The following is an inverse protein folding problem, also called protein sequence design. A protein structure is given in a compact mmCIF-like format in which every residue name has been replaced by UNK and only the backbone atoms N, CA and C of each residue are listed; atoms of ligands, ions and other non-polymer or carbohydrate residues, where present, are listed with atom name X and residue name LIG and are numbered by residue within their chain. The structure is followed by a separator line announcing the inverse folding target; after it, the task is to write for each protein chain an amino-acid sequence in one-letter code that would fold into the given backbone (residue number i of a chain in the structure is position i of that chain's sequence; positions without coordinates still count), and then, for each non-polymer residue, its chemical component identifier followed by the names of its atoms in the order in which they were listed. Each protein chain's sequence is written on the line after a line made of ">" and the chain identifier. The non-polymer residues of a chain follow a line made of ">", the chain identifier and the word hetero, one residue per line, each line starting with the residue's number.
data_IF_349255430261
#
_entry.id   IF_349255430261
#
_cell.length_a   1.000
_cell.length_b   1.000
_cell.length_c   1.000
_cell.angle_alpha   90.00
_cell.angle_beta   90.00
_cell.angle_gamma   90.00
#
_symmetry.space_group_name_H-M   'P 1'
#
loop_
_entity.id
_entity.type
_entity.pdbx_description
1 polymer ?
#
# COMPACT_ATOMS: atom_id res chain seq x y z
N UNK A 1 10.91 10.91 -1.64
CA UNK A 1 11.49 11.45 -0.61
C UNK A 1 13.23 11.51 -0.35
N UNK A 2 14.04 12.21 -0.82
CA UNK A 2 15.56 12.17 -0.01
C UNK A 2 15.40 12.95 0.63
N UNK A 3 15.31 12.77 2.34
CA UNK A 3 15.60 13.40 3.16
C UNK A 3 16.82 13.39 3.91
N UNK A 4 18.00 12.67 3.70
CA UNK A 4 18.98 12.76 4.38
C UNK A 4 19.64 13.92 4.12
N UNK A 5 19.45 14.58 5.59
CA UNK A 5 20.03 15.87 6.03
C UNK A 5 21.10 16.74 5.51
N UNK A 6 22.27 15.82 5.58
CA UNK A 6 23.13 15.75 5.44
C UNK A 6 23.61 16.05 3.98
N UNK A 7 23.16 15.10 3.13
CA UNK A 7 23.47 15.04 1.79
C UNK A 7 22.82 15.63 0.75
N UNK A 8 21.60 16.09 1.60
CA UNK A 8 20.20 16.70 0.55
C UNK A 8 19.83 17.95 1.56
N UNK A 9 20.36 18.86 2.00
CA UNK A 9 19.87 20.47 2.72
C UNK A 9 18.42 20.86 2.24
N UNK A 10 17.24 20.50 3.79
CA UNK A 10 16.50 21.33 2.79
C UNK A 10 15.74 22.51 2.98
N UNK A 11 17.34 23.75 3.21
CA UNK A 11 17.05 24.71 2.75
C UNK A 11 18.05 25.85 1.95
N UNK A 12 18.31 24.43 0.95
CA UNK A 12 19.18 24.88 -0.22
C UNK A 12 18.39 24.70 -1.77
N UNK A 13 18.45 25.78 -2.39
CA UNK A 13 17.90 25.53 -3.91
C UNK A 13 18.16 23.86 -4.63
N UNK A 14 18.68 23.67 -4.03
CA UNK A 14 19.71 22.10 -4.61
C UNK A 14 19.34 21.19 -4.24
N UNK A 15 19.36 20.85 -2.73
CA UNK A 15 18.35 20.07 -1.73
C UNK A 15 16.77 19.87 -2.55
N UNK A 16 16.38 21.49 -2.17
CA UNK A 16 14.81 21.36 -2.71
C UNK A 16 14.71 20.57 -4.65
N UNK A 17 15.50 20.88 -5.08
CA UNK A 17 15.37 20.46 -6.72
C UNK A 17 15.41 18.52 -6.86
N UNK A 18 16.47 18.38 -6.07
CA UNK A 18 16.96 17.10 -5.58
C UNK A 18 15.29 16.12 -5.32
N UNK A 19 14.85 16.86 -4.19
CA UNK A 19 13.87 16.02 -3.24
C UNK A 19 12.65 16.38 -3.92
N UNK A 20 12.31 17.38 -5.51
CA UNK A 20 11.26 17.41 -6.09
C UNK A 20 11.29 16.37 -7.40
N UNK A 21 12.49 16.28 -7.67
CA UNK A 21 12.39 15.16 -8.75
C UNK A 21 12.31 14.33 -8.39
N UNK A 22 12.92 13.60 -7.08
CA UNK A 22 12.62 12.51 -6.54
C UNK A 22 11.04 11.90 -6.73
N UNK A 23 10.62 13.16 -5.40
CA UNK A 23 9.11 12.90 -5.68
C UNK A 23 8.12 12.91 -7.23
N UNK A 24 8.68 13.88 -8.10
CA UNK A 24 7.81 13.48 -9.09
C UNK A 24 7.97 12.53 -9.78
N UNK A 25 9.19 11.11 -9.97
CA UNK A 25 9.66 10.33 -10.27
C UNK A 25 8.29 8.95 -9.16
N UNK A 26 8.62 8.98 -7.84
CA UNK A 26 7.75 8.73 -7.22
C UNK A 26 6.37 8.61 -7.50
N UNK A 27 5.93 10.08 -8.23
CA UNK A 27 4.35 10.22 -8.01
C UNK A 27 3.98 9.75 -9.59
N UNK A 28 4.77 9.66 -10.76
CA UNK A 28 4.73 8.93 -11.58
C UNK A 28 4.59 7.48 -11.18
N UNK A 29 5.04 6.76 -10.48
CA UNK A 29 5.13 5.56 -10.74
C UNK A 29 3.53 5.01 -9.53
N UNK A 30 3.68 5.92 -8.61
CA UNK A 30 2.25 5.70 -7.99
C UNK A 30 0.96 5.95 -9.15
N UNK A 31 1.10 6.79 -9.90
CA UNK A 31 0.00 6.99 -10.42
C UNK A 31 -0.60 5.95 -11.45
N UNK A 32 1.06 5.49 -12.13
CA UNK A 32 0.56 4.31 -12.74
C UNK A 32 -0.17 3.00 -12.00
N UNK A 33 0.49 3.09 -10.61
CA UNK A 33 -0.17 1.48 -10.30
C UNK A 33 -1.45 2.02 -9.56
N UNK A 34 -1.67 3.58 -9.62
CA UNK A 34 -3.57 3.32 -9.46
C UNK A 34 -3.88 3.43 -10.57
N UNK A 35 -3.52 3.98 -11.66
CA UNK A 35 -4.63 3.45 -12.42
C UNK A 35 -4.53 1.89 -13.46
N UNK A 36 -3.57 1.41 -13.59
CA UNK A 36 -3.06 0.12 -13.05
C UNK A 36 -4.12 -0.77 -12.54
N UNK A 37 -4.40 -0.84 -10.92
CA UNK A 37 -5.45 -1.10 -10.18
C UNK A 37 -6.75 -0.59 -9.94
N UNK A 38 -7.13 0.50 -10.50
CA UNK A 38 -8.31 1.18 -11.12
C UNK A 38 -9.02 0.42 -12.17
N UNK A 39 -8.35 0.44 -13.63
CA UNK A 39 -8.52 -0.48 -14.46
C UNK A 39 -8.70 -1.89 -14.03
N UNK A 40 -7.81 -2.55 -13.27
CA UNK A 40 -8.07 -3.91 -13.19
C UNK A 40 -9.39 -4.29 -12.21
N UNK A 41 -9.81 -2.80 -11.75
CA UNK A 41 -11.08 -3.22 -10.86
C UNK A 41 -12.42 -3.12 -11.13
N UNK A 42 -11.83 -2.18 -12.87
CA UNK A 42 -13.69 -1.79 -13.23
C UNK A 42 -13.27 -2.95 -14.09
N UNK A 43 -12.47 -3.35 -14.51
CA UNK A 43 -12.41 -4.78 -15.74
C UNK A 43 -13.34 -6.32 -14.81
N UNK A 44 -12.68 -6.36 -13.95
CA UNK A 44 -12.96 -7.13 -12.77
C UNK A 44 -14.89 -7.00 -12.10
N UNK A 45 -15.21 -5.95 -12.39
CA UNK A 45 -16.69 -5.50 -11.95
C UNK A 45 -17.46 -5.31 -13.12
N UNK A 46 -17.09 -5.24 -14.48
CA UNK A 46 -18.29 -4.96 -15.56
C UNK A 46 -17.76 -6.89 -16.02
N UNK A 47 -16.94 -7.72 -15.34
CA UNK A 47 -17.04 -9.54 -15.45
C UNK A 47 -17.78 -9.80 -14.68
N UNK A 48 -18.39 -8.78 -13.61
CA UNK A 48 -19.19 -9.21 -12.16
C UNK A 48 -17.98 -10.73 -11.61
N UNK A 49 -16.99 -10.19 -11.49
CA UNK A 49 -16.32 -11.27 -10.60
C UNK A 49 -15.78 -10.89 -9.30
N UNK A 50 -16.05 -9.29 -9.55
CA UNK A 50 -16.39 -8.86 -8.01
C UNK A 50 -17.84 -7.92 -7.36
N UNK A 51 -18.19 -8.38 -6.59
CA UNK A 51 -19.70 -7.79 -6.10
C UNK A 51 -19.13 -6.45 -5.18
N UNK A 52 -19.90 -5.46 -4.79
CA UNK A 52 -19.48 -4.86 -4.26
C UNK A 52 -19.53 -5.32 -2.44
N UNK A 53 -18.26 -5.43 -2.09
CA UNK A 53 -18.38 -6.04 -0.41
C UNK A 53 -16.93 -5.08 0.05
N UNK A 54 -17.76 -4.24 1.02
CA UNK A 54 -16.53 -3.43 2.05
C UNK A 54 -15.86 -4.14 2.38
N UNK A 55 -15.38 -4.96 3.07
CA UNK A 55 -14.43 -6.35 3.63
C UNK A 55 -13.86 -6.14 2.06
N UNK A 56 -13.74 -6.76 1.62
CA UNK A 56 -12.81 -6.78 0.33
C UNK A 56 -12.42 -6.24 -0.28
N UNK A 57 -12.67 -4.85 -0.67
CA UNK A 57 -12.32 -3.55 -1.02
C UNK A 57 -11.33 -3.08 -0.06
N UNK A 58 -11.83 -3.12 1.29
CA UNK A 58 -11.68 -2.23 2.25
C UNK A 58 -10.06 -3.01 2.26
N UNK A 59 -10.39 -4.08 2.93
CA UNK A 59 -9.21 -4.87 3.08
C UNK A 59 -8.36 -4.97 2.18
N UNK A 60 -8.43 -5.02 0.59
CA UNK A 60 -7.12 -5.12 -0.03
C UNK A 60 -6.71 -3.27 -0.20
N UNK A 61 -7.61 -2.72 -0.09
CA UNK A 61 -6.61 -1.25 0.42
C UNK A 61 -5.66 -0.92 1.36
N UNK A 62 -6.14 -1.80 2.62
CA UNK A 62 -5.23 -1.68 4.29
C UNK A 62 -4.14 -2.41 3.71
N UNK A 63 -4.09 -3.22 3.50
CA UNK A 63 -3.30 -4.91 2.81
C UNK A 63 -2.28 -3.74 2.03
N UNK A 64 -2.84 -3.49 0.53
CA UNK A 64 -2.07 -2.51 -0.48
C UNK A 64 -1.35 -1.52 0.33
N UNK A 65 -1.61 -0.91 1.31
CA UNK A 65 -0.74 0.54 1.89
C UNK A 65 -0.12 -0.31 2.69
N UNK A 66 -0.45 -1.30 3.60
CA UNK A 66 0.87 -2.26 4.33
C UNK A 66 2.28 -2.59 3.51
N UNK A 67 1.54 -2.99 2.37
CA UNK A 67 2.93 -3.69 1.41
C UNK A 67 3.89 -2.40 0.90
N UNK A 68 3.13 -1.49 0.68
CA UNK A 68 3.89 0.18 0.51
C UNK A 68 4.66 0.09 0.99
N UNK A 69 4.39 0.49 2.07
CA UNK A 69 5.16 0.78 3.93
C UNK A 69 6.34 -0.54 3.92
N UNK A 70 6.32 -1.63 4.22
CA UNK A 70 7.09 -2.62 4.01
C UNK A 70 8.48 -2.21 3.22
N UNK A 71 7.83 -2.26 1.72
CA UNK A 71 8.43 -1.53 0.48
C UNK A 71 9.52 -0.85 0.80
N UNK A 72 8.90 0.37 1.19
CA UNK A 72 9.63 1.67 1.21
C UNK A 72 10.83 2.08 2.42
N UNK A 73 10.01 1.41 3.57
CA UNK A 73 10.51 1.31 4.80
C UNK A 73 12.13 0.34 4.64
N UNK A 74 12.22 -1.27 4.03
CA UNK A 74 12.82 -1.56 3.20
C UNK A 74 14.03 -1.57 2.47
N UNK A 75 13.65 -0.49 1.53
CA UNK A 75 14.17 0.00 0.21
C UNK A 75 15.08 1.31 1.11
N UNK A 76 14.21 2.32 1.28
CA UNK A 76 14.43 3.73 1.59
C UNK A 76 15.10 4.31 3.34
N UNK A 77 15.10 3.07 4.12
CA UNK A 77 15.37 3.39 5.45
C UNK A 77 16.44 2.49 5.75
N UNK A 78 16.39 0.82 5.33
CA UNK A 78 17.27 -0.02 5.49
C UNK A 78 18.31 -0.04 4.80
N UNK A 79 17.75 -0.09 2.92
CA UNK A 79 18.95 -0.33 2.24
C UNK A 79 19.77 0.65 1.49
N UNK A 80 18.76 1.82 1.20
CA UNK A 80 19.11 3.10 0.88
C UNK A 80 19.69 3.81 1.75
N UNK A 81 19.22 4.30 3.22
CA UNK A 81 19.79 4.70 4.21
C UNK A 81 18.92 6.70 4.08
N UNK A 82 18.01 6.72 2.98
CA UNK A 82 18.17 7.87 2.31
C UNK A 82 16.89 8.49 2.72
N UNK A 83 16.07 8.11 3.22
CA UNK A 83 15.39 8.48 4.30
C UNK A 83 14.81 7.51 5.97
N UNK A 84 15.05 8.63 6.92
CA UNK A 84 14.34 7.77 8.01
C UNK A 84 13.23 8.17 8.53
N UNK A 85 12.46 7.85 9.78
CA UNK A 85 11.09 8.31 10.14
C UNK A 85 11.56 9.05 10.89
N UNK A 86 12.64 9.69 11.26
CA UNK A 86 13.03 10.41 12.54
C UNK A 86 14.89 11.06 11.75
N UNK A 87 15.04 11.91 10.79
CA UNK A 87 16.16 12.46 10.46
C UNK A 87 16.47 13.47 10.98
N UNK A 88 15.45 14.29 11.97
CA UNK A 88 15.60 15.51 12.59
C UNK A 88 16.69 14.96 14.08
N UNK A 89 16.40 13.66 14.31
CA UNK A 89 16.97 13.28 15.54
C UNK A 89 18.01 12.23 15.65
N UNK A 90 19.19 12.73 14.23
CA UNK A 90 19.99 11.29 13.77
C UNK A 90 19.42 10.15 13.43
N UNK A 91 17.90 10.03 12.76
CA UNK A 91 18.08 8.83 12.61
C UNK A 91 18.00 7.23 13.25
N UNK A 92 16.94 7.44 14.55
CA UNK A 92 17.19 6.70 15.24
C UNK A 92 16.42 5.10 14.92
N UNK A 93 17.30 4.05 14.96
CA UNK A 93 16.75 2.72 14.15
C UNK A 93 15.86 2.30 14.93
N UNK A 94 15.33 3.12 15.91
CA UNK A 94 13.46 2.36 16.72
C UNK A 94 12.82 2.63 16.16
N UNK A 95 12.71 3.88 14.93
CA UNK A 95 11.63 4.47 14.29
C UNK A 95 11.20 4.10 13.34
N UNK A 96 12.31 3.40 12.56
CA UNK A 96 11.86 2.71 11.75
C UNK A 96 11.89 1.25 11.82
N UNK A 97 11.85 0.55 13.03
CA UNK A 97 11.65 -0.33 13.11
C UNK A 97 10.30 -0.75 13.68
N UNK A 98 9.38 0.17 13.85
CA UNK A 98 8.23 0.95 15.13
C UNK A 98 7.35 0.93 13.51
N UNK A 99 7.70 1.56 12.39
CA UNK A 99 7.45 1.62 11.28
C UNK A 99 7.29 0.21 10.69
N UNK A 100 8.31 -0.29 10.34
CA UNK A 100 7.93 -1.71 9.95
C UNK A 100 7.08 -2.51 10.23
N UNK A 101 7.01 -2.91 11.78
CA UNK A 101 6.43 -3.72 12.65
C UNK A 101 4.84 -2.85 12.27
N UNK A 102 4.33 -1.89 12.08
CA UNK A 102 3.21 -1.50 11.76
C UNK A 102 2.53 -1.62 10.04
N UNK A 103 3.95 -1.54 9.25
CA UNK A 103 3.61 -1.32 8.58
C UNK A 103 2.95 -3.10 8.06
N UNK A 104 3.96 -4.07 8.88
CA UNK A 104 3.24 -5.39 8.54
C UNK A 104 2.06 -5.84 9.46
N UNK A 105 1.79 -5.00 10.40
CA UNK A 105 0.63 -5.48 11.15
C UNK A 105 -0.75 -5.01 10.25
N UNK A 106 -0.62 -3.65 9.11
CA UNK A 106 -1.53 -3.08 7.84
C UNK A 106 -1.74 -4.24 6.88
N UNK A 107 -0.54 -5.21 6.95
CA UNK A 107 -0.31 -6.10 6.00
C UNK A 107 -1.43 -7.28 5.85
N UNK A 108 -1.16 -7.43 7.57
CA UNK A 108 -2.29 -8.43 8.25
C UNK A 108 -3.12 -8.43 8.35
N UNK A 109 -4.08 -7.32 8.77
CA UNK A 109 -5.82 -7.06 9.15
C UNK A 109 -6.19 -6.76 7.73
N UNK A 110 -5.03 -5.95 6.64
CA UNK A 110 -5.89 -6.00 5.15
C UNK A 110 -5.80 -7.37 4.75
N UNK A 111 -5.18 -8.35 4.97
CA UNK A 111 -5.73 -9.99 4.12
C UNK A 111 -6.34 -10.33 5.26
N UNK A 112 -6.77 -10.15 6.31
CA UNK A 112 -7.71 -11.08 7.40
C UNK A 112 -8.94 -10.60 6.66
N UNK A 113 -9.00 -9.21 6.64
CA UNK A 113 -11.07 -8.30 6.02
C UNK A 113 -10.64 -8.56 4.40
N UNK A 114 -9.91 -9.03 3.58
CA UNK A 114 -10.25 -9.44 2.29
C UNK A 114 -10.49 -10.79 2.46
N UNK A 115 -9.63 -11.34 3.31
CA UNK A 115 -10.23 -12.83 3.34
C UNK A 115 -11.80 -13.17 3.59
N UNK A 116 -12.36 -12.23 5.20
CA UNK A 116 -13.30 -12.39 5.84
C UNK A 116 -14.69 -12.28 4.57
N UNK A 117 -14.23 -10.83 3.32
CA UNK A 117 -15.16 -10.28 2.43
C UNK A 117 -15.11 -11.36 1.06
N UNK A 118 -14.15 -12.15 0.73
CA UNK A 118 -13.86 -13.16 -0.31
C UNK A 118 -14.81 -14.25 0.20
N UNK A 119 -14.53 -14.78 1.32
CA UNK A 119 -15.65 -15.95 1.71
C UNK A 119 -17.15 -15.40 2.15
N UNK A 120 -17.78 -14.13 2.04
CA UNK A 120 -18.92 -13.53 1.98
C UNK A 120 -19.42 -13.72 0.74
N UNK A 121 -18.48 -13.33 -0.68
CA UNK A 121 -18.84 -13.39 -2.06
C UNK A 121 -19.04 -14.46 -2.05
N UNK A 122 -18.36 -15.53 -1.68
CA UNK A 122 -18.74 -16.95 -2.27
C UNK A 122 -20.26 -17.70 -1.46
N UNK A 123 -20.15 -17.16 -0.65
CA UNK A 123 -21.62 -17.41 0.23
C UNK A 123 -22.45 -16.91 -0.22
N UNK A 124 -22.66 -15.54 -0.52
CA UNK A 124 -23.19 -15.38 -1.40
C UNK A 124 -24.03 -15.75 -3.20
N UNK A 125 -23.19 -16.26 -3.74
CA UNK A 125 -22.80 -17.37 -5.29
C UNK A 125 -23.66 -18.17 -4.83
N UNK A 126 -22.89 -19.37 -3.88
CA UNK A 126 -24.25 -20.68 -3.66
C UNK A 126 -25.37 -20.53 -3.21
N UNK A 127 -25.64 -19.21 -2.19
CA UNK A 127 -27.04 -19.13 -1.91
C UNK A 127 -28.25 -18.28 -3.15
N UNK A 128 -27.42 -18.09 -4.20
CA UNK A 128 -28.27 -17.37 -5.65
C UNK A 128 -27.94 -18.51 -6.64
N UNK A 129 -27.83 -19.70 -6.58
CA UNK A 129 -27.51 -21.28 -7.31
C UNK A 129 -28.98 -21.76 -7.35
N UNK A 130 -30.28 -21.53 -7.46
CA UNK A 130 -31.57 -22.26 -7.35
C UNK A 130 -30.88 -23.90 -7.46
N UNK A 131 -30.09 -24.38 -8.40
CA UNK A 131 -30.34 -25.50 -8.93
C UNK A 131 -28.78 -26.14 -7.59
N UNK A 132 -28.83 -25.22 -6.33
CA UNK A 132 -28.30 -26.26 -5.21
C UNK A 132 -29.55 -26.86 -4.13
N UNK A 133 -31.03 -25.72 -3.94
CA UNK A 133 -31.61 -26.31 -3.25
C UNK A 133 -32.99 -26.92 -3.19
N UNK A 134 -32.65 -28.15 -4.51
CA UNK A 134 -33.50 -29.63 -4.93
C UNK A 134 -32.83 -30.56 -4.39
N UNK A 135 -32.25 -30.49 -3.19
CA UNK A 135 -31.52 -32.14 -2.75
C UNK A 135 -31.91 -32.66 -1.62
#
# INVERSE_FOLDING_TARGET
>A
MVSHVEDYPTDTLAGLQANTVADGVFHVAAWLLVMAGTTLTVLSWRERRVAPNWSFHFGLLVMGWGIFNVIEGLIDHQILQIHHVRDDLGAPLSWDIGFLIFSVLLVVVGWLLYKRGARQLESQSITRDPSVGNR
#
